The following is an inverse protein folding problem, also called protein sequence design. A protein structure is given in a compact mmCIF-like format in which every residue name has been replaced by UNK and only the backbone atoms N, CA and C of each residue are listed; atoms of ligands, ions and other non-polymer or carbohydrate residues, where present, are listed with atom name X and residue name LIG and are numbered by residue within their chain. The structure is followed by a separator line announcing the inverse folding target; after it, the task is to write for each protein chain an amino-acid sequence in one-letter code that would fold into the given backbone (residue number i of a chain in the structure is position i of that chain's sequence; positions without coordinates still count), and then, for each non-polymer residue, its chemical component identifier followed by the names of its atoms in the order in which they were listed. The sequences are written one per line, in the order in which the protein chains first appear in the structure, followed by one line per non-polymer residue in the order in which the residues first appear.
data_IF_849548694097
#
_entry.id   IF_849548694097
#
_cell.length_a   1.000
_cell.length_b   1.000
_cell.length_c   1.000
_cell.angle_alpha   90.00
_cell.angle_beta   90.00
_cell.angle_gamma   90.00
#
_symmetry.space_group_name_H-M   'P 1'
#
loop_
_entity.id
_entity.type
_entity.pdbx_description
1 polymer ?
#
# COMPACT_ATOMS: atom_id res chain seq x y z
N UNK A 1 -2.58 10.05 -10.64
CA UNK A 1 -2.56 8.95 -11.46
C UNK A 1 -1.21 8.08 -11.08
N UNK A 2 -1.75 6.72 -11.72
CA UNK A 2 -0.64 5.76 -12.07
C UNK A 2 -0.70 5.19 -13.46
N UNK A 3 -0.14 4.94 -13.89
CA UNK A 3 0.40 4.88 -15.32
C UNK A 3 1.53 3.62 -15.46
N UNK A 4 1.37 2.53 -15.67
CA UNK A 4 2.32 1.45 -16.05
C UNK A 4 1.83 1.03 -17.69
N UNK A 5 3.07 0.99 -18.32
CA UNK A 5 2.90 0.32 -19.51
C UNK A 5 4.17 -0.48 -19.54
N UNK A 6 3.95 -1.86 -20.49
CA UNK A 6 4.52 -2.62 -21.03
C UNK A 6 5.43 -3.47 -20.50
N UNK A 7 5.01 -3.61 -18.33
CA UNK A 7 5.77 -4.18 -17.66
C UNK A 7 6.22 -5.22 -17.96
N UNK A 8 7.68 -5.89 -17.88
CA UNK A 8 7.99 -7.59 -17.98
C UNK A 8 8.78 -7.02 -17.16
N UNK A 9 8.66 -8.22 -15.87
CA UNK A 9 9.87 -8.82 -14.99
C UNK A 9 9.85 -10.08 -14.90
N UNK A 10 11.02 -10.57 -14.69
CA UNK A 10 11.64 -12.03 -14.80
C UNK A 10 12.92 -12.43 -13.61
N UNK A 11 12.78 -13.40 -12.73
CA UNK A 11 13.76 -13.73 -12.04
C UNK A 11 14.60 -15.21 -12.70
N UNK A 12 15.64 -14.91 -13.17
CA UNK A 12 16.28 -16.44 -13.80
C UNK A 12 15.59 -16.62 -15.18
N UNK A 13 15.05 -17.75 -15.61
CA UNK A 13 14.34 -18.48 -16.44
C UNK A 13 13.22 -18.61 -15.92
N UNK A 14 12.29 -17.84 -14.76
CA UNK A 14 10.93 -17.42 -14.66
C UNK A 14 10.38 -16.03 -15.16
N UNK A 15 9.37 -16.26 -16.25
CA UNK A 15 8.59 -14.83 -16.46
C UNK A 15 7.58 -14.67 -15.58
N UNK A 16 7.97 -14.08 -14.81
CA UNK A 16 6.88 -13.55 -14.12
C UNK A 16 5.62 -12.34 -14.13
N UNK A 17 5.95 -10.83 -15.29
CA UNK A 17 4.90 -10.22 -15.20
C UNK A 17 5.67 -10.07 -17.17
N UNK A 18 4.63 -9.99 -17.77
CA UNK A 18 4.54 -10.33 -19.42
C UNK A 18 3.46 -9.93 -20.15
N UNK A 19 4.66 -7.78 -20.02
CA UNK A 19 3.85 -6.61 -20.86
C UNK A 19 2.28 -6.14 -20.13
N UNK A 20 2.39 -6.05 -18.93
CA UNK A 20 1.15 -5.54 -18.17
C UNK A 20 1.04 -4.21 -18.48
N UNK A 21 -0.30 -3.85 -18.83
CA UNK A 21 -0.67 -2.42 -18.86
C UNK A 21 -1.55 -2.12 -17.85
N UNK A 22 -1.86 -0.66 -17.06
CA UNK A 22 -2.29 -0.45 -16.37
C UNK A 22 -2.24 1.28 -15.93
N UNK A 23 -4.02 1.64 -15.76
CA UNK A 23 -4.43 2.74 -15.79
C UNK A 23 -5.11 2.70 -14.33
N UNK A 24 -4.44 3.92 -13.68
CA UNK A 24 -5.29 4.22 -12.11
C UNK A 24 -5.40 5.70 -12.00
N UNK A 25 -6.99 5.79 -11.64
CA UNK A 25 -7.30 6.91 -11.81
C UNK A 25 -6.94 7.63 -10.45
N UNK A 26 -6.68 8.90 -10.26
CA UNK A 26 -7.14 9.41 -8.23
C UNK A 26 -8.35 9.06 -7.92
N UNK A 27 -8.12 8.82 -6.72
CA UNK A 27 -9.19 8.34 -5.51
C UNK A 27 -9.86 7.08 -6.13
N UNK A 28 -9.28 6.33 -6.96
CA UNK A 28 -9.59 5.33 -7.13
C UNK A 28 -9.25 3.62 -6.51
N UNK A 29 -10.57 3.17 -5.55
CA UNK A 29 -10.17 1.50 -5.28
C UNK A 29 -10.05 0.40 -6.91
N UNK A 30 -8.94 -0.13 -6.73
CA UNK A 30 -8.81 -1.22 -7.67
C UNK A 30 -8.11 -2.08 -6.37
N UNK A 31 -8.55 -3.50 -7.11
CA UNK A 31 -8.55 -4.98 -6.71
C UNK A 31 -7.79 -5.94 -7.44
N UNK A 32 -6.73 -6.27 -7.53
CA UNK A 32 -6.01 -7.42 -8.27
C UNK A 32 -6.12 -8.64 -7.93
N UNK A 33 -6.69 -9.71 -8.10
CA UNK A 33 -7.11 -11.15 -8.23
C UNK A 33 -6.58 -11.71 -8.75
N UNK A 34 -6.12 -13.52 -8.29
CA UNK A 34 -5.79 -14.18 -9.52
C UNK A 34 -5.25 -15.30 -8.71
N UNK A 35 -4.60 -16.85 -9.05
CA UNK A 35 -3.58 -17.49 -8.53
C UNK A 35 -2.98 -17.31 -7.69
N UNK A 36 -2.26 -17.85 -6.62
CA UNK A 36 -0.92 -17.96 -6.40
C UNK A 36 0.18 -17.82 -7.49
N UNK A 37 1.11 -17.20 -7.24
CA UNK A 37 1.88 -17.19 -8.79
C UNK A 37 1.52 -16.36 -9.78
N UNK A 38 0.58 -15.81 -9.64
CA UNK A 38 -0.09 -15.26 -11.09
C UNK A 38 0.75 -13.50 -11.28
N UNK A 39 1.99 -13.51 -10.43
CA UNK A 39 2.64 -12.26 -10.50
C UNK A 39 1.95 -10.72 -9.48
N UNK A 40 1.05 -10.91 -8.67
CA UNK A 40 0.02 -9.70 -8.57
C UNK A 40 1.38 -9.15 -7.54
N UNK A 41 1.55 -9.76 -6.67
CA UNK A 41 2.71 -9.44 -5.60
C UNK A 41 3.75 -8.23 -6.51
N UNK A 42 4.55 -8.96 -7.07
CA UNK A 42 5.49 -9.10 -8.06
C UNK A 42 4.72 -7.00 -8.72
N UNK A 43 4.01 -7.21 -8.84
CA UNK A 43 3.52 -5.84 -9.58
C UNK A 43 3.21 -4.70 -8.76
N UNK A 44 2.91 -5.18 -7.33
CA UNK A 44 2.93 -4.30 -6.61
C UNK A 44 3.78 -3.87 -6.06
N UNK A 45 4.91 -4.37 -5.71
CA UNK A 45 6.38 -4.17 -5.74
C UNK A 45 6.75 -3.38 -6.21
N UNK A 46 6.54 -3.80 -7.93
CA UNK A 46 7.08 -2.41 -8.83
C UNK A 46 6.36 -1.39 -9.11
N UNK A 47 5.03 -1.33 -8.82
CA UNK A 47 4.54 -0.13 -8.40
C UNK A 47 4.60 0.64 -7.23
N UNK A 48 4.98 -0.41 -6.55
CA UNK A 48 5.66 0.43 -5.29
C UNK A 48 7.38 0.56 -5.21
N UNK A 49 7.90 0.77 -6.55
CA UNK A 49 9.35 0.77 -6.57
C UNK A 49 10.58 0.32 -5.51
N UNK A 50 9.57 -1.16 -4.92
CA UNK A 50 10.29 -1.76 -4.24
C UNK A 50 11.35 -3.13 -5.33
N UNK A 51 10.50 -2.97 -6.21
CA UNK A 51 12.03 -3.79 -7.31
C UNK A 51 11.58 -2.79 -8.57
N UNK A 52 12.40 -3.29 -9.25
CA UNK A 52 12.12 -2.46 -10.73
C UNK A 52 12.05 -3.21 -11.69
N UNK A 53 11.29 -2.95 -12.81
CA UNK A 53 10.95 -4.02 -14.31
C UNK A 53 11.72 -4.15 -15.05
N UNK A 54 12.10 -5.07 -15.73
CA UNK A 54 13.43 -5.09 -16.60
C UNK A 54 13.16 -4.32 -18.00
N UNK A 55 11.79 -4.29 -18.28
CA UNK A 55 11.40 -3.30 -19.48
C UNK A 55 10.08 -2.57 -18.81
N UNK A 56 9.30 -1.77 -19.80
CA UNK A 56 8.41 -0.68 -19.53
C UNK A 56 9.05 0.37 -18.57
N UNK A 57 7.62 1.11 -18.53
CA UNK A 57 7.24 2.38 -17.47
C UNK A 57 6.71 2.36 -16.40
N UNK A 58 6.62 2.94 -15.32
CA UNK A 58 6.16 3.05 -14.61
C UNK A 58 5.81 4.70 -14.09
N UNK A 59 4.58 5.69 -14.13
CA UNK A 59 4.40 7.03 -13.83
C UNK A 59 3.76 7.12 -12.57
N UNK A 60 3.54 7.84 -11.42
CA UNK A 60 2.80 7.86 -10.52
C UNK A 60 3.09 9.93 -10.57
N UNK A 61 1.59 10.35 -10.78
CA UNK A 61 1.63 12.09 -10.83
C UNK A 61 2.81 12.49 -11.72
N UNK A 62 2.58 12.01 -13.14
CA UNK A 62 3.31 11.77 -14.21
C UNK A 62 5.08 12.52 -14.15
N UNK A 63 5.51 11.48 -12.82
CA UNK A 63 7.18 11.26 -12.70
C UNK A 63 7.00 10.01 -13.20
N UNK A 64 8.12 10.15 -14.15
CA UNK A 64 8.73 8.42 -14.61
C UNK A 64 9.69 7.70 -13.19
N UNK A 65 9.00 7.02 -12.79
CA UNK A 65 9.75 6.22 -11.62
C UNK A 65 11.27 5.80 -11.65
N UNK A 66 11.10 5.00 -13.33
CA UNK A 66 12.60 4.94 -14.04
C UNK A 66 13.53 5.45 -14.33
N UNK A 67 12.94 6.93 -14.20
CA UNK A 67 14.40 7.79 -14.69
C UNK A 67 15.55 7.92 -13.52
N UNK A 68 14.59 7.84 -12.06
CA UNK A 68 15.13 8.54 -10.44
C UNK A 68 16.19 7.53 -10.92
N UNK A 69 16.97 8.38 -9.90
CA UNK A 69 18.72 7.46 -9.30
C UNK A 69 17.56 6.96 -7.79
N UNK A 70 18.49 5.84 -7.36
CA UNK A 70 18.56 5.50 -6.19
C UNK A 70 17.98 6.46 -4.98
N UNK A 71 18.57 7.35 -4.83
CA UNK A 71 18.22 8.62 -3.79
C UNK A 71 16.92 9.47 -4.04
N UNK A 72 16.73 9.44 -5.48
CA UNK A 72 15.57 10.44 -5.52
C UNK A 72 14.33 9.51 -5.73
N UNK A 73 14.62 8.16 -5.88
CA UNK A 73 13.13 7.12 -6.14
C UNK A 73 13.59 6.76 -4.63
N UNK A 74 14.26 6.78 -3.54
CA UNK A 74 13.47 6.37 -2.49
C UNK A 74 13.39 7.48 -1.51
N UNK A 75 13.42 8.59 -2.01
CA UNK A 75 12.75 10.04 -1.44
C UNK A 75 11.31 10.47 -2.01
N UNK A 76 11.27 9.89 -3.38
CA UNK A 76 9.85 9.83 -3.63
C UNK A 76 8.77 8.50 -3.51
N UNK A 77 9.19 7.81 -2.93
CA UNK A 77 8.54 5.95 -2.73
C UNK A 77 8.07 6.94 -1.07
N UNK A 78 8.93 7.32 -0.32
CA UNK A 78 8.88 8.36 1.17
C UNK A 78 7.88 9.27 1.04
N UNK A 79 7.62 9.45 -0.10
CA UNK A 79 6.74 10.96 0.29
C UNK A 79 5.21 10.46 -0.55
N UNK A 80 5.21 9.23 -1.58
CA UNK A 80 4.19 9.34 -2.58
C UNK A 80 3.36 7.77 -2.72
N UNK A 81 4.18 6.97 -1.77
CA UNK A 81 3.42 5.61 -1.45
C UNK A 81 3.28 5.51 -0.38
N UNK A 82 2.47 4.78 0.18
CA UNK A 82 1.92 4.13 1.48
C UNK A 82 1.96 2.46 1.19
N UNK A 83 2.30 1.84 2.07
CA UNK A 83 2.56 -0.01 1.82
C UNK A 83 1.67 0.04 3.06
N UNK A 84 0.93 -1.18 3.29
CA UNK A 84 0.28 -2.17 3.71
C UNK A 84 0.47 -3.66 3.22
N UNK A 85 0.71 -4.36 4.37
CA UNK A 85 1.26 -5.71 3.87
C UNK A 85 0.32 -6.38 4.95
N UNK A 86 0.45 -7.98 4.64
CA UNK A 86 -0.37 -8.63 5.56
C UNK A 86 -0.15 -9.23 7.44
N UNK A 87 1.14 -8.78 6.90
CA UNK A 87 2.36 -9.13 8.21
C UNK A 87 2.96 -7.47 8.60
N UNK A 88 2.25 -6.78 9.33
CA UNK A 88 1.82 -5.46 9.69
C UNK A 88 3.40 -4.64 9.36
N UNK A 89 4.10 -5.21 9.95
CA UNK A 89 5.70 -5.00 9.60
C UNK A 89 5.77 -3.56 10.86
N UNK A 90 5.06 -3.40 11.63
CA UNK A 90 5.79 -3.17 13.02
C UNK A 90 6.42 -3.21 13.42
N UNK A 91 8.03 -1.95 13.79
CA UNK A 91 8.88 -1.99 14.61
C UNK A 91 8.54 -2.64 16.06
N UNK A 92 9.18 -3.63 16.36
CA UNK A 92 8.50 -3.87 17.86
C UNK A 92 9.25 -3.46 18.85
N UNK A 93 10.17 -2.66 18.57
CA UNK A 93 10.87 -1.88 19.80
C UNK A 93 10.12 -0.08 20.11
N UNK A 94 9.42 -0.28 18.71
CA UNK A 94 8.46 1.47 19.11
C UNK A 94 7.19 1.02 19.39
N UNK A 95 6.53 2.19 20.22
CA UNK A 95 5.49 2.40 20.21
C UNK A 95 4.58 2.61 18.76
N UNK A 96 3.27 2.35 18.82
CA UNK A 96 2.03 2.44 17.66
C UNK A 96 2.47 3.91 17.47
N UNK A 97 2.45 5.08 17.81
CA UNK A 97 2.68 6.41 17.52
C UNK A 97 4.10 6.93 17.12
N UNK A 98 5.36 6.09 17.83
CA UNK A 98 6.92 5.92 16.81
C UNK A 98 6.45 5.47 15.35
N UNK A 99 5.86 4.08 15.59
CA UNK A 99 5.95 3.66 14.04
C UNK A 99 5.16 4.23 13.19
N UNK A 100 4.10 4.74 13.39
CA UNK A 100 3.20 5.62 12.78
C UNK A 100 4.56 7.07 12.19
N UNK A 101 5.13 7.78 13.10
CA UNK A 101 6.16 8.67 12.47
C UNK A 101 7.47 8.56 11.95
N UNK A 102 7.48 6.97 11.78
CA UNK A 102 8.87 6.90 11.30
C UNK A 102 8.73 7.51 10.00
N UNK A 103 8.06 7.19 8.68
CA UNK A 103 8.40 8.10 7.73
C UNK A 103 8.11 9.45 7.52
N UNK A 104 7.89 10.24 8.16
CA UNK A 104 7.90 11.30 8.83
C UNK A 104 9.28 12.12 9.18
N UNK A 105 9.82 11.14 10.28
CA UNK A 105 11.27 11.58 10.43
C UNK A 105 12.42 11.09 9.27
N UNK A 106 12.05 9.71 8.42
CA UNK A 106 12.87 9.76 7.27
C UNK A 106 12.40 10.68 6.16
N UNK A 107 11.31 11.83 6.17
CA UNK A 107 11.39 13.05 5.11
C UNK A 107 11.79 14.19 5.91
N UNK A 108 12.20 14.13 7.07
CA UNK A 108 12.79 15.22 8.14
C UNK A 108 12.08 15.58 8.78
N UNK A 109 10.49 15.62 8.92
CA UNK A 109 9.90 16.65 10.11
C UNK A 109 9.70 16.61 10.79
N UNK A 110 9.71 18.02 11.86
CA UNK A 110 9.95 17.93 12.85
C UNK A 110 9.40 17.24 14.02
N UNK A 111 9.85 16.85 14.99
CA UNK A 111 9.18 15.28 15.86
C UNK A 111 7.67 15.88 16.32
N UNK A 112 7.96 17.31 16.73
CA UNK A 112 6.06 17.81 17.26
C UNK A 112 5.39 17.90 16.49
N UNK A 113 5.00 17.87 14.81
CA UNK A 113 4.51 18.76 13.99
C UNK A 113 4.11 16.70 13.71
N UNK A 114 5.09 15.91 13.06
CA UNK A 114 5.21 14.43 13.13
C UNK A 114 4.21 13.75 13.74
N UNK A 115 4.30 14.01 15.46
CA UNK A 115 3.43 13.37 16.32
C UNK A 115 2.42 13.76 16.27
N UNK A 116 1.99 15.15 15.99
CA UNK A 116 0.89 15.97 16.07
C UNK A 116 -0.11 15.08 15.10
N UNK A 117 0.49 14.91 13.84
CA UNK A 117 -0.21 14.57 12.24
C UNK A 117 -0.26 12.53 12.80
N UNK A 118 0.54 12.37 13.68
CA UNK A 118 0.51 10.85 13.78
C UNK A 118 -0.94 10.29 14.49
N UNK A 119 -1.27 11.03 15.86
CA UNK A 119 -2.23 11.48 16.99
C UNK A 119 -3.35 12.04 16.03
N UNK A 120 -3.41 12.19 14.71
CA UNK A 120 -4.72 13.26 14.37
C UNK A 120 -5.04 11.45 13.70
N UNK A 121 -4.06 10.84 13.03
CA UNK A 121 -4.56 9.97 11.98
C UNK A 121 -4.84 8.53 12.87
N UNK A 122 -4.02 8.48 14.46
CA UNK A 122 -4.63 7.18 15.71
C UNK A 122 -6.02 7.66 15.87
N UNK A 123 -6.17 8.86 15.89
CA UNK A 123 -7.67 8.68 16.42
C UNK A 123 -8.50 8.82 15.39
N UNK A 124 -8.47 9.15 14.01
CA UNK A 124 -9.19 8.91 12.98
C UNK A 124 -9.64 7.90 12.79
N UNK A 125 -8.59 6.38 13.01
CA UNK A 125 -8.82 5.48 12.43
C UNK A 125 -9.39 4.19 14.01
N UNK A 126 -9.58 5.29 15.08
CA UNK A 126 -9.84 4.68 16.20
C UNK A 126 -8.85 3.85 17.13
N UNK A 127 -7.68 4.66 17.51
CA UNK A 127 -6.56 3.64 17.99
C UNK A 127 -5.82 4.77 18.90
N UNK A 128 -5.96 6.08 19.16
CA UNK A 128 -5.67 7.09 19.84
C UNK A 128 -5.06 6.34 20.61
N UNK A 129 -6.38 5.78 21.80
CA UNK A 129 -5.75 5.07 23.47
C UNK A 129 -4.04 4.09 22.96
N UNK A 130 -3.96 3.62 22.30
CA UNK A 130 -3.22 2.71 21.81
C UNK A 130 -1.58 3.35 21.28
N UNK A 131 -1.71 4.84 21.10
CA UNK A 131 -0.50 5.17 21.12
C UNK A 131 1.16 5.32 21.66
N UNK A 132 0.58 4.67 23.16
CA UNK A 132 1.90 4.33 23.82
C UNK A 132 2.05 2.58 23.91
N UNK A 133 1.66 2.48 23.41
CA UNK A 133 1.54 0.91 23.37
C UNK A 133 2.60 -0.03 22.16
N UNK A 134 2.94 -1.12 22.79
CA UNK A 134 4.03 -1.99 21.16
C UNK A 134 3.41 -2.55 20.89
N UNK A 135 3.70 -3.07 19.80
CA UNK A 135 2.61 -3.96 18.53
C UNK A 135 2.64 -5.19 19.57
N UNK A 136 3.75 -5.70 20.44
CA UNK A 136 3.05 -7.27 20.91
C UNK A 136 1.91 -7.25 22.03
N UNK A 137 1.11 -5.53 22.64
CA UNK A 137 0.84 -5.04 23.24
C UNK A 137 -1.11 -5.11 22.48
N UNK A 138 -0.87 -4.76 21.24
CA UNK A 138 -2.41 -4.43 19.75
C UNK A 138 -2.48 -6.00 19.68
N UNK A 139 -3.74 -6.18 19.64
CA UNK A 139 -4.44 -7.00 18.57
C UNK A 139 -4.27 -6.93 17.48
N UNK A 140 -4.24 -7.74 16.59
CA UNK A 140 -3.93 -7.87 15.03
C UNK A 140 -5.08 -6.68 14.50
N UNK A 141 -6.02 -6.03 14.46
CA UNK A 141 -7.04 -5.73 14.36
C UNK A 141 -6.44 -4.07 14.29
N UNK A 142 -5.65 -3.75 15.47
CA UNK A 142 -5.44 -2.72 16.04
C UNK A 142 -3.94 -2.56 15.38
N UNK A 143 -2.79 -3.40 15.28
CA UNK A 143 -1.78 -3.85 14.87
C UNK A 143 -1.75 -3.57 13.15
N UNK A 144 -2.71 -3.72 12.45
CA UNK A 144 -3.21 -3.02 11.15
C UNK A 144 -3.52 -1.67 10.98
N UNK A 145 -4.59 -0.96 11.50
CA UNK A 145 -4.92 -0.14 11.46
C UNK A 145 -3.75 0.69 12.01
N UNK A 146 -2.95 0.85 12.51
CA UNK A 146 -1.32 1.48 12.89
C UNK A 146 -0.74 1.25 12.10
N UNK A 147 -0.94 0.53 11.20
CA UNK A 147 0.09 0.21 9.72
C UNK A 147 -0.44 0.91 8.37
N UNK A 148 -1.73 1.49 8.94
CA UNK A 148 -2.40 2.15 7.96
C UNK A 148 -2.26 3.25 8.09
N UNK A 149 -2.12 3.80 9.70
CA UNK A 149 -2.07 5.11 9.86
C UNK A 149 -0.80 5.43 9.36
N UNK A 150 0.51 4.72 9.67
CA UNK A 150 1.94 4.66 9.03
C UNK A 150 1.91 4.78 7.56
N UNK A 151 0.80 4.43 7.12
CA UNK A 151 0.97 4.35 5.43
C UNK A 151 0.47 5.60 4.94
N UNK A 152 -0.36 6.00 5.50
CA UNK A 152 -0.96 7.75 5.31
C UNK A 152 -0.38 8.57 6.08
N UNK A 153 1.07 8.55 6.72
CA UNK A 153 1.90 9.63 7.44
C UNK A 153 1.79 10.87 6.76
N UNK A 154 2.73 10.35 5.39
CA UNK A 154 3.01 11.67 4.25
C UNK A 154 2.02 11.98 3.22
N UNK A 155 0.95 11.77 3.54
CA UNK A 155 -0.33 11.96 2.50
C UNK A 155 0.16 11.58 1.11
N UNK A 156 0.49 9.87 1.15
CA UNK A 156 0.90 9.35 -0.02
C UNK A 156 -0.06 9.62 -1.41
N UNK A 157 0.14 9.59 -2.52
CA UNK A 157 -0.84 9.80 -3.72
C UNK A 157 -1.82 8.36 -3.86
N UNK A 158 -0.64 7.39 -3.64
CA UNK A 158 -1.28 6.09 -3.19
C UNK A 158 -0.93 4.83 -2.33
N UNK A 159 -1.75 4.42 -2.02
CA UNK A 159 -1.62 3.33 -0.98
C UNK A 159 -1.55 1.74 -1.48
N UNK A 160 -0.27 0.98 -0.84
CA UNK A 160 -0.34 -0.20 -1.74
C UNK A 160 -0.83 -1.41 -0.80
N UNK A 161 -1.61 -2.17 -0.96
CA UNK A 161 -1.86 -3.01 0.02
C UNK A 161 -1.94 -4.17 -0.48
N UNK A 162 -1.07 -5.39 0.00
CA UNK A 162 -0.81 -6.64 -0.17
C UNK A 162 -1.38 -7.60 0.38
N UNK A 163 -2.47 -8.31 0.65
CA UNK A 163 -3.11 -9.25 1.21
C UNK A 163 -3.39 -8.55 2.73
N UNK A 164 -4.15 -7.08 2.78
CA UNK A 164 -4.03 -6.43 4.27
C UNK A 164 -5.02 -7.02 5.22
N UNK A 165 -6.21 -8.18 4.59
CA UNK A 165 -6.62 -8.18 5.50
C UNK A 165 -6.37 -10.00 6.30
N UNK A 166 -5.52 -10.92 5.61
CA UNK A 166 -5.13 -12.56 5.57
C UNK A 166 -5.01 -12.86 6.95
N UNK A 167 -4.28 -11.92 7.35
CA UNK A 167 -4.42 -12.31 9.58
C UNK A 167 -5.31 -11.84 10.47
N UNK A 168 -6.29 -11.26 10.01
CA UNK A 168 -7.54 -11.13 11.00
C UNK A 168 -8.94 -11.87 10.57
N UNK A 169 -9.04 -11.52 12.35
CA UNK A 169 -10.67 -12.40 11.96
C UNK A 169 -11.89 -11.80 11.20
N UNK A 170 -12.50 -12.33 10.84
CA UNK A 170 -13.54 -11.97 10.11
C UNK A 170 -14.34 -10.79 10.19
N UNK A 171 -14.58 -10.31 11.45
CA UNK A 171 -14.94 -8.78 12.16
C UNK A 171 -14.19 -7.89 11.58
N UNK A 172 -12.65 -7.86 12.47
CA UNK A 172 -11.38 -7.29 12.27
C UNK A 172 -11.48 -7.18 10.77
N UNK A 173 -11.35 -7.83 9.67
CA UNK A 173 -11.43 -8.04 7.90
C UNK A 173 -12.18 -7.02 7.48
N UNK A 174 -13.58 -7.36 8.21
CA UNK A 174 -14.61 -5.95 7.41
C UNK A 174 -14.47 -5.03 7.76
N UNK A 175 -13.76 -5.08 9.67
CA UNK A 175 -13.74 -3.18 9.54
C UNK A 175 -12.82 -2.35 9.14
N UNK A 176 -11.56 -3.48 8.91
CA UNK A 176 -10.57 -2.55 7.53
C UNK A 176 -10.92 -2.39 6.21
N UNK A 177 -11.79 -3.39 5.55
CA UNK A 177 -12.24 -3.22 4.46
C UNK A 177 -12.52 -2.10 4.12
N UNK A 178 -13.95 -1.80 5.57
CA UNK A 178 -15.05 -0.48 5.34
C UNK A 178 -14.11 0.92 5.60
N UNK A 179 -12.73 0.83 6.00
CA UNK A 179 -11.71 1.65 6.84
C UNK A 179 -11.31 2.27 5.21
N UNK A 180 -10.63 1.48 4.35
CA UNK A 180 -10.63 1.85 2.78
C UNK A 180 -11.35 2.90 2.23
N UNK A 181 -12.77 2.23 2.05
CA UNK A 181 -13.52 3.62 1.13
C UNK A 181 -13.84 4.85 2.38
N UNK A 182 -14.15 4.07 3.07
CA UNK A 182 -13.61 5.68 4.06
C UNK A 182 -12.98 6.59 4.15
N UNK A 183 -11.79 6.12 3.78
CA UNK A 183 -10.58 7.03 3.71
C UNK A 183 -10.34 7.53 2.47
N UNK A 184 -11.09 6.68 1.56
CA UNK A 184 -10.91 6.75 -0.19
C UNK A 184 -12.20 8.01 -0.20
N UNK A 185 -13.15 7.95 0.40
CA UNK A 185 -14.10 9.38 0.03
C UNK A 185 -13.93 10.35 1.10
N UNK A 186 -12.97 10.46 1.97
CA UNK A 186 -12.69 11.35 2.74
C UNK A 186 -11.74 12.26 2.74
N UNK A 187 -10.72 11.13 1.70
CA UNK A 187 -9.12 11.54 1.82
C UNK A 187 -9.08 11.79 0.52
N UNK A 188 -9.84 11.50 -0.76
CA UNK A 188 -9.79 11.04 -1.86
C UNK A 188 -8.83 10.22 -1.96
N UNK A 189 -8.27 9.55 -1.67
CA UNK A 189 -7.04 8.41 -1.00
C UNK A 189 -7.13 7.30 -2.73
N UNK A 190 -6.34 7.19 -3.10
CA UNK A 190 -6.00 5.98 -4.55
C UNK A 190 -5.17 4.97 -3.50
N UNK A 191 -5.96 3.55 -3.66
CA UNK A 191 -5.79 1.97 -2.99
C UNK A 191 -5.26 1.45 -4.36
N UNK A 192 -4.07 0.71 -4.47
CA UNK A 192 -4.28 -0.41 -4.89
C UNK A 192 -4.19 -2.01 -4.16
N UNK A 193 -5.40 -3.09 -4.07
CA UNK A 193 -5.42 -3.96 -3.29
C UNK A 193 -5.03 -4.87 -4.35
N UNK A 194 -3.97 -5.79 -3.37
CA UNK A 194 -3.88 -7.46 -4.07
C UNK A 194 -4.40 -8.36 -2.91
N UNK A 195 -5.19 -9.17 -3.29
CA UNK A 195 -6.31 -9.41 -2.46
C UNK A 195 -6.87 -11.09 -3.09
N UNK A 196 -7.02 -12.18 -2.19
CA UNK A 196 -7.41 -12.90 -2.62
C UNK A 196 -9.06 -13.34 -2.27
N UNK A 197 -9.62 -12.41 -1.32
CA UNK A 197 -10.54 -12.47 -0.57
C UNK A 197 -11.90 -11.80 -1.48
N UNK A 198 -12.40 -12.28 -1.84
CA UNK A 198 -13.47 -11.86 -2.84
C UNK A 198 -14.58 -10.62 -2.59
N UNK A 199 -14.91 -10.59 -0.76
CA UNK A 199 -16.24 -9.88 -0.58
C UNK A 199 -15.35 -8.26 -0.85
N UNK A 200 -13.95 -8.01 -0.33
CA UNK A 200 -13.04 -7.15 -0.60
C UNK A 200 -12.73 -6.51 -2.44
N UNK A 201 -12.15 -7.71 -2.62
CA UNK A 201 -12.15 -7.57 -4.53
C UNK A 201 -13.32 -6.90 -4.59
N UNK A 202 -14.78 -7.02 -4.73
CA UNK A 202 -15.93 -6.90 -5.01
C UNK A 202 -16.31 -5.59 -5.10
N UNK A 203 -15.78 -4.98 -3.88
CA UNK A 203 -15.93 -3.78 -3.27
C UNK A 203 -15.35 -2.75 -3.95
N UNK A 204 -14.29 -3.11 -4.84
CA UNK A 204 -13.00 -1.88 -5.54
C UNK A 204 -13.99 -1.90 -6.48
N UNK A 205 -13.72 -0.46 -6.84
CA UNK A 205 -14.41 0.60 -8.13
C UNK A 205 -14.04 0.06 -9.16
N UNK A 206 -13.10 -0.99 -9.24
CA UNK A 206 -12.55 -1.98 -10.85
C UNK A 206 -11.78 -3.31 -9.81
N UNK A 207 -11.57 -4.33 -10.35
CA UNK A 207 -11.66 -5.82 -10.17
C UNK A 207 -10.95 -6.24 -11.54
N UNK A 208 -9.24 -5.96 -11.29
CA UNK A 208 -8.53 -7.15 -12.46
C UNK A 208 -8.24 -8.11 -11.68
N UNK A 209 -8.62 -9.14 -12.57
CA UNK A 209 -7.91 -10.20 -12.73
C UNK A 209 -6.21 -10.64 -13.30
N UNK A 210 -5.41 -11.19 -13.23
CA UNK A 210 -4.19 -11.39 -13.03
C UNK A 210 -3.93 -12.83 -13.61
N UNK A 211 -3.40 -13.47 -14.66
CA UNK A 211 -3.57 -14.84 -15.03
C UNK A 211 -1.62 -14.25 -15.54
N UNK A 212 -0.76 -15.60 -15.63
CA UNK A 212 0.39 -16.30 -16.23
C UNK A 212 0.83 -14.75 -16.26
N UNK A 213 1.30 -13.76 -15.32
CA UNK A 213 2.19 -12.41 -15.55
C UNK A 213 1.70 -11.29 -16.74
N UNK A 214 0.19 -11.27 -16.89
CA UNK A 214 -1.07 -10.67 -17.64
C UNK A 214 -2.12 -10.44 -16.81
N UNK A 215 -2.56 -9.17 -17.15
CA UNK A 215 -4.26 -8.92 -16.58
C UNK A 215 -5.07 -9.05 -18.25
N UNK A 216 -5.68 -9.53 -17.27
CA UNK A 216 -6.81 -10.48 -18.50
C UNK A 216 -8.08 -9.78 -18.97
N UNK A 217 -8.30 -9.12 -17.93
CA UNK A 217 -9.85 -8.39 -17.72
C UNK A 217 -9.18 -6.28 -16.97
N UNK A 218 -9.55 -5.74 -18.09
CA UNK A 218 -9.11 -4.15 -17.99
C UNK A 218 -10.06 -3.18 -17.45
#
# INVERSE_FOLDING_TARGET
MIKAENIHKSYGDLNVLQGVDLLIKKGEVISIVGASGAGKSTLLQIIGTLDLPDTGSIEINEINTSKLNDKDLSLFRNKNIGFVFQFHHLLPEFTALENVCIPAYIHKTPKAEAEKRAMELLSKLGVAERASHKPSELSGGEQQRVAVCRALMNNPAVILADEPSGNLDSASAKELHQLFFTLRDELNQTFVIVTHNNELANMADRKLTMKDGKIINN
#
